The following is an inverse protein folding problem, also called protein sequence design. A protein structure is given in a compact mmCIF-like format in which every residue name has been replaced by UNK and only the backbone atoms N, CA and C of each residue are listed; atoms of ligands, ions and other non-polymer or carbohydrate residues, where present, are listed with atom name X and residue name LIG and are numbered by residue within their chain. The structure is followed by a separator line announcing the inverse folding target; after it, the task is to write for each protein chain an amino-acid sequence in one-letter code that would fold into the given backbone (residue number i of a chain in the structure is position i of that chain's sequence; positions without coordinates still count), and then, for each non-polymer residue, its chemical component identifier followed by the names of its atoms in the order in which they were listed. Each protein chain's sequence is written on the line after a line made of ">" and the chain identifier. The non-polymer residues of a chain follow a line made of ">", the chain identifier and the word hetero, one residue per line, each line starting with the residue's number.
data_IF_034346025502
#
_entry.id   IF_034346025502
#
_cell.length_a   1.000
_cell.length_b   1.000
_cell.length_c   1.000
_cell.angle_alpha   90.00
_cell.angle_beta   90.00
_cell.angle_gamma   90.00
#
_symmetry.space_group_name_H-M   'P 1'
#
loop_
_entity.id
_entity.type
_entity.pdbx_description
1 polymer ?
#
# COMPACT_ATOMS: atom_id res chain seq x y z
N UNK A 1 -25.32 -13.62 -29.96
CA UNK A 1 -24.85 -12.82 -31.29
C UNK A 1 -24.46 -11.43 -31.59
N UNK A 2 -23.62 -11.33 -31.60
CA UNK A 2 -23.31 -9.10 -32.11
C UNK A 2 -22.37 -9.58 -33.73
N UNK A 3 -23.03 -10.32 -34.41
CA UNK A 3 -22.30 -10.10 -35.82
C UNK A 3 -23.16 -9.65 -36.89
N UNK A 4 -23.93 -9.05 -37.30
CA UNK A 4 -24.74 -9.02 -38.23
C UNK A 4 -24.63 -7.64 -39.13
N UNK A 5 -24.06 -7.04 -38.09
CA UNK A 5 -23.91 -5.34 -39.28
C UNK A 5 -22.63 -5.60 -39.49
N UNK A 6 -22.38 -4.95 -41.49
CA UNK A 6 -21.77 -4.68 -42.01
C UNK A 6 -20.76 -3.90 -41.62
N UNK A 7 -19.25 -4.13 -41.60
CA UNK A 7 -18.26 -2.95 -40.90
C UNK A 7 -18.57 -2.00 -41.95
N UNK A 8 -17.98 -0.89 -40.99
CA UNK A 8 -17.86 0.56 -41.72
C UNK A 8 -16.86 0.53 -43.00
N UNK A 9 -17.14 1.25 -43.76
CA UNK A 9 -15.98 0.72 -44.64
C UNK A 9 -14.90 2.03 -44.66
N UNK A 10 -15.47 3.13 -43.58
CA UNK A 10 -14.50 4.05 -44.11
C UNK A 10 -13.73 4.02 -41.97
N UNK A 11 -14.05 2.89 -41.26
CA UNK A 11 -13.06 2.28 -40.35
C UNK A 11 -11.77 1.98 -40.96
N UNK A 12 -10.88 3.09 -40.09
CA UNK A 12 -9.55 2.28 -40.39
C UNK A 12 -9.08 0.57 -39.25
N UNK A 13 -8.57 0.14 -40.27
CA UNK A 13 -7.87 -1.06 -39.68
C UNK A 13 -6.67 -0.63 -39.37
N UNK A 14 -5.88 0.18 -39.13
CA UNK A 14 -4.72 0.76 -38.75
C UNK A 14 -4.07 1.79 -37.97
N UNK A 15 -3.74 1.70 -36.93
CA UNK A 15 -3.49 2.63 -35.85
C UNK A 15 -2.48 3.88 -36.35
N UNK A 16 -2.42 4.84 -36.64
CA UNK A 16 -1.72 5.65 -36.80
C UNK A 16 -0.24 6.04 -36.54
N UNK A 17 1.15 6.04 -36.81
CA UNK A 17 2.28 6.53 -36.00
C UNK A 17 1.81 7.29 -34.71
N UNK A 18 2.35 7.46 -34.00
CA UNK A 18 2.49 8.39 -33.02
C UNK A 18 2.98 9.90 -33.22
N UNK A 19 3.84 9.76 -34.31
CA UNK A 19 4.25 11.12 -34.95
C UNK A 19 3.04 11.66 -35.82
N UNK A 20 1.73 10.94 -36.11
CA UNK A 20 1.01 10.81 -36.68
C UNK A 20 0.27 12.07 -35.74
N UNK A 21 0.04 12.09 -34.70
CA UNK A 21 -0.82 12.74 -33.16
C UNK A 21 -0.36 14.32 -33.61
N UNK A 22 -0.55 15.17 -33.58
CA UNK A 22 0.15 16.81 -33.55
C UNK A 22 0.60 17.04 -32.17
N UNK A 23 2.12 17.42 -32.45
CA UNK A 23 2.66 18.04 -30.89
C UNK A 23 2.23 18.87 -30.51
N UNK A 24 1.50 20.19 -30.93
CA UNK A 24 0.33 20.61 -29.76
C UNK A 24 -0.05 20.38 -29.00
N UNK A 25 -0.88 19.25 -29.86
CA UNK A 25 -1.83 18.57 -28.69
C UNK A 25 -1.49 17.44 -27.95
N UNK A 26 0.09 16.69 -27.98
CA UNK A 26 0.73 16.04 -27.18
C UNK A 26 1.51 16.63 -26.22
N UNK A 27 1.61 17.85 -26.12
CA UNK A 27 2.37 18.71 -25.17
C UNK A 27 1.23 19.41 -24.27
N UNK A 28 -0.12 19.10 -24.49
CA UNK A 28 -1.16 19.36 -23.61
C UNK A 28 -1.63 18.19 -22.65
N UNK A 29 -1.29 17.01 -22.88
CA UNK A 29 -1.38 15.87 -22.58
C UNK A 29 -0.65 15.41 -21.16
N UNK A 30 -1.69 14.45 -20.37
CA UNK A 30 -0.83 14.18 -19.05
C UNK A 30 0.67 13.63 -18.94
N UNK A 31 1.71 14.23 -18.66
CA UNK A 31 2.48 13.07 -18.86
C UNK A 31 2.67 11.72 -18.39
N UNK A 32 3.43 10.76 -18.87
CA UNK A 32 2.96 8.88 -18.53
C UNK A 32 3.49 9.62 -17.18
N UNK A 33 4.34 9.79 -16.54
CA UNK A 33 5.28 9.56 -15.44
C UNK A 33 3.90 10.01 -14.30
N UNK A 34 3.47 11.28 -14.61
CA UNK A 34 2.11 12.06 -13.57
C UNK A 34 1.10 11.10 -13.78
N UNK A 35 1.11 10.63 -14.52
CA UNK A 35 -0.24 9.70 -14.28
C UNK A 35 -0.24 8.22 -13.40
N UNK A 36 1.27 7.90 -13.16
CA UNK A 36 2.12 6.90 -12.70
C UNK A 36 1.68 6.95 -11.30
N UNK A 37 2.39 8.54 -11.44
CA UNK A 37 2.35 8.73 -9.90
C UNK A 37 0.99 8.84 -9.06
N UNK A 38 0.31 8.83 -9.65
CA UNK A 38 -1.45 9.53 -9.30
C UNK A 38 -2.25 7.96 -9.19
N UNK A 39 -2.05 7.15 -10.01
CA UNK A 39 -1.91 5.46 -9.63
C UNK A 39 -1.28 4.82 -8.65
N UNK A 40 -0.08 5.55 -8.36
CA UNK A 40 0.45 5.12 -7.41
C UNK A 40 0.12 5.56 -6.05
N UNK A 41 -0.24 6.81 -5.86
CA UNK A 41 -0.83 7.27 -4.92
C UNK A 41 -1.89 6.68 -4.26
N UNK A 42 -2.93 6.43 -5.87
CA UNK A 42 -4.10 5.65 -5.60
C UNK A 42 -4.55 4.28 -4.86
N UNK A 43 -3.09 3.29 -5.41
CA UNK A 43 -3.04 2.20 -4.85
C UNK A 43 -2.74 2.19 -4.09
N UNK A 44 -1.92 3.02 -2.76
CA UNK A 44 -1.59 3.30 -1.74
C UNK A 44 -3.00 3.45 -0.82
N UNK A 45 -3.82 4.97 -1.50
CA UNK A 45 -5.02 4.79 -0.78
C UNK A 45 -5.51 3.53 -0.52
N UNK A 46 -6.10 2.41 -1.57
CA UNK A 46 -6.78 0.96 -2.06
C UNK A 46 -6.50 0.23 -0.64
N UNK A 47 -4.91 0.58 -0.55
CA UNK A 47 -4.16 -0.95 0.09
C UNK A 47 -4.51 -0.52 1.90
N UNK A 48 -4.39 1.11 2.08
CA UNK A 48 -4.76 1.49 3.60
C UNK A 48 -5.69 1.56 4.07
N UNK A 49 -7.11 1.43 2.98
CA UNK A 49 -8.35 1.74 3.46
C UNK A 49 -8.54 0.41 3.70
N UNK A 50 -7.95 -0.81 4.09
CA UNK A 50 -8.55 -2.36 4.37
C UNK A 50 -7.90 -2.65 5.28
N UNK A 51 -7.49 -1.55 6.08
CA UNK A 51 -7.45 -1.95 7.34
C UNK A 51 -7.57 -0.66 8.50
N UNK A 52 -8.56 0.58 7.75
CA UNK A 52 -9.42 1.29 8.67
C UNK A 52 -10.70 0.82 9.22
N UNK A 53 -10.87 1.25 10.13
CA UNK A 53 -12.48 1.45 10.67
C UNK A 53 -12.93 2.46 10.22
N UNK A 54 -12.77 3.13 9.66
CA UNK A 54 -13.19 4.84 9.04
C UNK A 54 -12.66 5.62 7.94
N UNK A 55 -12.31 4.40 6.96
CA UNK A 55 -12.06 4.36 5.89
C UNK A 55 -12.26 6.18 5.01
N UNK A 56 -13.62 6.46 5.07
CA UNK A 56 -14.22 7.50 4.29
C UNK A 56 -13.25 9.18 5.09
N UNK A 57 -12.50 8.70 6.47
CA UNK A 57 -11.85 9.86 6.97
C UNK A 57 -10.33 10.29 6.03
N UNK A 58 -10.24 9.03 5.38
CA UNK A 58 -8.92 8.87 4.23
C UNK A 58 -9.19 9.26 2.92
N UNK A 59 -10.19 7.83 2.46
CA UNK A 59 -10.51 7.99 0.96
C UNK A 59 -11.02 9.20 0.61
N UNK A 60 -12.16 9.93 1.08
CA UNK A 60 -12.59 11.24 0.59
C UNK A 60 -11.53 12.63 0.48
N UNK A 61 -11.09 12.49 1.94
CA UNK A 61 -9.60 14.19 1.10
C UNK A 61 -8.53 13.85 0.59
N UNK A 62 -8.20 12.10 0.95
CA UNK A 62 -7.23 12.37 -0.59
C UNK A 62 -7.55 12.04 -1.92
N UNK A 63 -9.04 11.24 -2.29
CA UNK A 63 -9.93 11.30 -3.73
C UNK A 63 -9.93 12.39 -4.10
N UNK A 64 -10.15 13.31 -2.97
CA UNK A 64 -10.09 14.98 -3.30
C UNK A 64 -8.77 15.40 -4.21
N UNK A 65 -7.62 15.17 -3.33
CA UNK A 65 -6.53 15.44 -3.50
C UNK A 65 -6.04 14.78 -4.89
N UNK A 66 -6.02 13.44 -5.17
CA UNK A 66 -5.98 12.89 -6.41
C UNK A 66 -6.51 13.69 -7.59
N UNK A 67 -7.65 13.71 -7.39
CA UNK A 67 -9.01 14.38 -8.59
C UNK A 67 -7.97 15.68 -8.88
N UNK A 68 -7.65 16.66 -7.99
CA UNK A 68 -6.66 18.19 -7.80
C UNK A 68 -5.39 17.83 -9.21
N UNK A 69 -4.94 16.38 -8.26
CA UNK A 69 -3.49 16.51 -8.72
C UNK A 69 -2.93 16.09 -10.36
N UNK A 70 -4.69 15.45 -10.89
CA UNK A 70 -5.06 15.34 -12.28
C UNK A 70 -5.03 16.37 -13.06
N UNK A 71 -5.79 17.21 -12.27
CA UNK A 71 -6.25 18.40 -12.97
C UNK A 71 -5.66 19.58 -12.90
N UNK A 72 -4.85 19.62 -11.98
CA UNK A 72 -3.45 20.45 -12.04
C UNK A 72 -2.72 20.20 -12.94
N UNK A 73 -2.09 18.79 -13.52
CA UNK A 73 -0.96 18.45 -14.27
C UNK A 73 -1.72 19.09 -15.91
N UNK A 74 -2.99 18.71 -16.31
CA UNK A 74 -3.52 18.86 -17.29
C UNK A 74 -3.50 20.40 -18.07
N UNK A 75 -3.88 21.08 -16.67
CA UNK A 75 -3.52 22.86 -17.00
C UNK A 75 -2.43 23.60 -17.29
N UNK A 76 -1.10 23.28 -17.57
CA UNK A 76 0.23 23.01 -17.75
C UNK A 76 0.89 24.04 -17.01
N UNK A 77 0.60 23.72 -15.62
CA UNK A 77 1.35 24.28 -14.73
C UNK A 77 2.29 22.90 -14.37
N UNK A 78 3.18 22.24 -14.71
CA UNK A 78 3.80 21.07 -14.43
C UNK A 78 4.96 20.70 -13.36
N UNK A 79 5.84 21.64 -12.61
CA UNK A 79 6.16 21.98 -11.46
C UNK A 79 5.17 22.19 -10.54
N UNK A 80 4.32 22.69 -10.66
CA UNK A 80 3.54 23.00 -9.35
C UNK A 80 3.07 21.63 -8.95
N UNK A 81 2.54 21.04 -10.02
CA UNK A 81 1.19 19.84 -10.02
C UNK A 81 2.25 18.69 -9.67
N UNK A 82 3.46 18.59 -9.96
CA UNK A 82 4.85 17.53 -9.38
C UNK A 82 4.53 17.45 -8.04
N UNK A 83 5.02 19.13 -7.55
CA UNK A 83 5.05 19.05 -6.26
C UNK A 83 3.53 18.64 -5.12
N UNK A 84 3.16 19.27 -6.23
CA UNK A 84 1.64 18.78 -5.39
C UNK A 84 1.23 17.27 -5.31
N UNK A 85 1.53 16.68 -6.22
CA UNK A 85 1.55 14.70 -6.29
C UNK A 85 2.57 14.73 -5.23
N UNK A 86 3.72 14.89 -5.04
CA UNK A 86 4.67 14.33 -4.09
C UNK A 86 3.84 15.20 -2.94
N UNK A 87 3.80 15.93 -1.86
CA UNK A 87 3.16 16.61 -0.97
C UNK A 87 1.99 15.59 -0.63
N UNK A 88 1.08 15.15 -1.76
CA UNK A 88 -0.16 14.23 -1.16
C UNK A 88 0.51 12.53 -1.06
N UNK A 89 1.44 12.21 -1.95
CA UNK A 89 2.19 10.87 -1.66
C UNK A 89 2.55 11.35 -0.09
N UNK A 90 3.59 11.83 0.30
CA UNK A 90 4.56 12.12 1.26
C UNK A 90 3.52 11.53 2.56
N UNK A 91 2.62 13.15 2.52
CA UNK A 91 1.76 13.15 3.60
C UNK A 91 0.82 11.26 3.74
N UNK A 92 0.55 10.78 2.91
CA UNK A 92 -0.11 9.26 2.73
C UNK A 92 0.81 8.36 3.38
N UNK A 93 2.42 8.40 2.92
CA UNK A 93 2.95 8.01 3.38
C UNK A 93 3.28 7.65 4.71
N UNK A 94 3.49 8.88 5.34
CA UNK A 94 3.87 9.51 6.85
C UNK A 94 2.22 8.97 7.30
N UNK A 95 1.67 9.31 6.68
CA UNK A 95 0.11 8.66 7.84
C UNK A 95 -0.45 6.69 7.59
N UNK A 96 -0.28 6.28 6.66
CA UNK A 96 0.25 5.15 6.69
C UNK A 96 1.59 4.36 7.77
N UNK A 97 2.76 5.19 8.01
CA UNK A 97 4.11 4.96 8.67
C UNK A 97 3.08 5.44 10.54
N UNK A 98 2.41 5.93 10.66
CA UNK A 98 1.75 5.75 11.44
C UNK A 98 1.21 4.55 12.24
N UNK A 99 1.14 3.06 11.63
CA UNK A 99 0.80 2.09 12.10
C UNK A 99 2.02 1.24 11.71
N UNK A 100 2.51 0.67 12.46
CA UNK A 100 4.30 0.33 12.92
C UNK A 100 4.47 -0.53 13.65
N UNK A 101 5.74 -1.70 13.35
CA UNK A 101 5.76 -2.73 14.47
C UNK A 101 6.60 -1.44 15.55
N UNK A 102 6.52 -1.88 16.68
CA UNK A 102 8.13 -0.80 17.27
C UNK A 102 8.99 -2.19 17.51
N UNK A 103 10.19 -1.25 17.16
CA UNK A 103 11.48 -2.40 17.27
C UNK A 103 11.89 -2.92 18.52
N UNK A 104 12.45 -4.12 18.17
CA UNK A 104 12.71 -4.94 19.54
C UNK A 104 14.23 -4.78 19.57
N UNK A 105 14.24 -5.16 21.08
CA UNK A 105 16.17 -5.41 21.51
C UNK A 105 15.91 -6.48 21.09
N UNK A 106 17.09 -7.87 21.24
CA UNK A 106 17.42 -9.14 20.80
C UNK A 106 16.81 -9.80 21.79
N UNK A 107 16.00 -11.05 21.71
CA UNK A 107 15.35 -11.91 22.71
C UNK A 107 15.78 -12.88 22.22
N UNK A 108 16.57 -13.41 23.38
CA UNK A 108 17.63 -14.59 24.13
C UNK A 108 16.64 -15.82 23.71
N UNK A 109 15.90 -17.01 23.69
CA UNK A 109 15.51 -18.06 22.96
C UNK A 109 16.32 -18.92 24.27
N UNK A 110 15.88 -19.02 25.84
CA UNK A 110 16.36 -20.16 26.43
C UNK A 110 15.66 -21.45 26.21
N UNK A 111 16.03 -22.26 26.04
CA UNK A 111 15.23 -23.70 25.68
C UNK A 111 14.60 -24.15 24.97
N UNK A 112 13.86 -25.38 24.48
CA UNK A 112 12.88 -25.76 23.96
C UNK A 112 11.77 -25.02 23.43
N UNK A 113 11.16 -23.97 23.69
CA UNK A 113 9.99 -23.22 23.68
C UNK A 113 10.57 -22.13 23.80
N UNK A 114 10.05 -20.88 23.37
CA UNK A 114 10.20 -19.51 23.46
C UNK A 114 9.28 -18.58 23.04
N UNK A 115 8.41 -17.89 23.77
CA UNK A 115 7.28 -16.99 23.36
C UNK A 115 7.55 -15.35 23.21
N UNK A 116 7.66 -15.36 21.60
CA UNK A 116 8.45 -13.66 20.53
C UNK A 116 6.73 -12.90 21.05
N UNK A 117 6.88 -11.73 21.69
CA UNK A 117 6.21 -10.98 21.87
C UNK A 117 6.13 -10.37 20.92
N UNK A 118 5.66 -9.68 20.12
CA UNK A 118 5.24 -8.84 18.95
C UNK A 118 4.46 -7.57 19.37
N UNK A 119 5.06 -6.33 18.97
CA UNK A 119 3.72 -5.17 19.43
C UNK A 119 3.88 -4.21 18.49
N UNK A 120 2.52 -3.79 18.33
CA UNK A 120 2.42 -2.65 17.25
C UNK A 120 1.88 -1.50 17.44
N UNK A 121 1.97 -0.91 17.12
CA UNK A 121 1.45 1.01 17.43
C UNK A 121 0.36 0.85 16.54
N UNK A 122 -0.56 2.00 16.47
CA UNK A 122 -1.22 2.62 16.11
C UNK A 122 -1.65 4.30 16.34
N UNK A 123 -0.60 4.72 15.82
CA UNK A 123 -0.65 6.12 15.93
C UNK A 123 -2.02 7.24 15.46
N UNK A 124 -3.01 6.37 14.44
CA UNK A 124 -4.07 6.93 13.98
C UNK A 124 -5.07 7.36 15.05
N UNK A 125 -5.67 8.51 14.65
CA UNK A 125 -6.73 8.65 15.64
C UNK A 125 -7.89 8.08 15.38
N UNK A 126 -7.90 6.79 14.76
CA UNK A 126 -8.74 6.37 14.41
C UNK A 126 -8.40 4.32 14.46
N UNK A 127 -9.43 3.54 14.65
CA UNK A 127 -8.86 2.35 14.46
C UNK A 127 -8.44 1.29 13.52
N UNK A 128 -7.72 0.89 13.86
CA UNK A 128 -7.04 -0.22 12.41
C UNK A 128 -7.43 -1.74 13.11
N UNK A 129 -8.15 -1.94 11.93
CA UNK A 129 -8.64 -3.04 12.27
C UNK A 129 -8.49 -4.37 10.76
N UNK A 130 -8.58 -5.83 10.64
CA UNK A 130 -8.25 -6.87 9.40
C UNK A 130 -6.55 -6.86 9.22
N UNK A 131 -5.91 -5.96 10.46
CA UNK A 131 -4.15 -6.59 10.51
C UNK A 131 -3.92 -7.88 10.45
N UNK A 132 -3.06 -8.35 9.87
CA UNK A 132 -2.43 -9.72 10.19
C UNK A 132 -0.84 -9.48 10.30
N UNK A 133 -0.63 -9.94 11.40
CA UNK A 133 1.11 -9.88 11.48
C UNK A 133 1.75 -11.83 11.51
N UNK A 134 2.19 -10.95 10.66
CA UNK A 134 3.30 -11.93 9.81
C UNK A 134 4.76 -12.17 10.43
N UNK A 135 5.28 -13.12 11.24
CA UNK A 135 6.64 -13.25 11.86
C UNK A 135 6.94 -14.52 10.91
N UNK A 136 7.80 -14.39 10.50
CA UNK A 136 8.78 -15.09 9.29
C UNK A 136 9.98 -15.52 9.96
N UNK A 137 10.71 -16.85 9.66
CA UNK A 137 12.11 -17.42 10.15
C UNK A 137 12.45 -17.48 9.01
N UNK A 138 14.23 -17.11 8.87
CA UNK A 138 14.87 -17.46 8.26
C UNK A 138 15.34 -18.74 8.50
N UNK A 139 15.64 -19.19 9.79
CA UNK A 139 16.29 -20.31 10.70
C UNK A 139 15.71 -21.37 10.58
N UNK A 140 15.87 -22.64 9.76
CA UNK A 140 15.39 -24.07 9.83
C UNK A 140 14.58 -24.51 10.86
N UNK A 141 15.56 -24.34 11.97
CA UNK A 141 15.71 -24.87 13.41
C UNK A 141 14.47 -24.06 14.26
N UNK A 142 14.24 -22.74 14.14
CA UNK A 142 13.09 -21.88 14.70
C UNK A 142 11.94 -22.67 14.16
N UNK A 143 10.65 -23.24 14.94
CA UNK A 143 9.60 -23.07 14.20
C UNK A 143 8.43 -22.45 15.00
N UNK A 144 7.47 -22.25 14.51
CA UNK A 144 6.19 -21.64 15.03
C UNK A 144 4.92 -22.41 14.76
N UNK A 145 4.47 -22.62 15.60
CA UNK A 145 2.59 -23.47 15.46
C UNK A 145 3.02 -24.91 14.56
N UNK A 146 3.14 -26.16 15.57
CA UNK A 146 3.40 -27.21 14.99
C UNK A 146 4.01 -27.59 13.92
N UNK A 147 5.27 -27.01 13.85
CA UNK A 147 6.32 -27.33 12.45
C UNK A 147 6.56 -26.05 11.76
N UNK A 148 5.76 -25.33 11.21
CA UNK A 148 5.62 -23.98 10.52
C UNK A 148 7.30 -23.41 10.55
N UNK A 149 7.96 -22.36 9.38
CA UNK A 149 8.54 -21.14 9.60
C UNK A 149 7.94 -19.88 9.25
N UNK A 150 6.72 -20.26 9.82
CA UNK A 150 5.91 -18.52 9.69
C UNK A 150 4.55 -18.46 10.65
N UNK A 151 4.42 -17.96 10.92
CA UNK A 151 2.86 -17.84 11.88
C UNK A 151 2.33 -16.27 11.19
N UNK A 152 1.00 -16.04 11.63
CA UNK A 152 0.22 -15.21 10.94
C UNK A 152 -0.69 -14.94 12.37
N UNK A 153 -1.26 -13.44 12.91
CA UNK A 153 -1.83 -13.40 13.64
C UNK A 153 -2.89 -12.46 13.37
N UNK A 154 -4.04 -12.24 13.45
CA UNK A 154 -5.16 -11.10 13.18
C UNK A 154 -4.87 -10.12 14.15
N UNK A 155 -4.83 -8.71 13.74
CA UNK A 155 -4.57 -8.16 15.40
C UNK A 155 -5.47 -6.95 14.92
N UNK A 156 -6.23 -5.85 15.83
CA UNK A 156 -7.35 -4.67 16.05
C UNK A 156 -6.54 -3.77 16.97
N UNK A 157 -5.92 -2.26 16.55
CA UNK A 157 -5.78 -1.88 17.82
C UNK A 157 -6.46 -0.45 17.21
N UNK A 158 -7.19 0.13 18.37
CA UNK A 158 -7.83 1.14 18.67
C UNK A 158 -6.97 2.39 18.03
N UNK A 159 -7.70 3.47 17.82
CA UNK A 159 -6.55 4.95 18.24
C UNK A 159 -5.65 5.36 18.91
N UNK A 160 -4.04 5.49 18.73
CA UNK A 160 -3.63 6.29 19.90
C UNK A 160 -3.04 4.90 20.50
N UNK A 161 -3.33 3.81 20.17
CA UNK A 161 -3.01 2.40 21.10
C UNK A 161 -1.72 1.61 20.64
N UNK A 162 -1.47 0.84 21.61
CA UNK A 162 -0.84 -0.02 21.00
C UNK A 162 -0.88 -1.40 21.34
N UNK A 163 -0.66 -2.59 20.69
CA UNK A 163 -1.25 -3.94 21.34
C UNK A 163 0.20 -4.82 21.62
N UNK A 164 0.21 -5.58 21.93
CA UNK A 164 1.09 -6.83 21.86
C UNK A 164 0.64 -7.94 21.75
N UNK A 165 1.42 -8.66 21.36
CA UNK A 165 0.60 -10.24 21.04
C UNK A 165 1.68 -11.24 21.15
N UNK A 166 1.70 -12.66 21.23
CA UNK A 166 2.79 -13.40 21.72
C UNK A 166 2.56 -14.30 20.36
N UNK A 167 3.83 -14.72 20.16
CA UNK A 167 3.73 -16.10 19.03
C UNK A 167 4.77 -16.88 20.07
N UNK A 168 4.15 -18.46 19.96
CA UNK A 168 4.67 -19.39 20.96
C UNK A 168 5.64 -20.06 19.51
N UNK A 169 6.63 -20.45 19.91
CA UNK A 169 8.00 -20.86 18.95
C UNK A 169 7.99 -22.59 20.12
N UNK A 170 9.37 -23.19 19.12
CA UNK A 170 9.23 -24.64 19.33
C UNK A 170 10.35 -24.17 18.78
N UNK A 171 12.12 -24.53 19.10
CA UNK A 171 13.06 -25.02 18.61
C UNK A 171 13.55 -26.76 18.78
N UNK A 172 13.86 -27.20 17.54
CA UNK A 172 14.24 -28.49 17.17
C UNK A 172 15.66 -29.24 18.03
N UNK A 173 16.47 -28.08 18.29
CA UNK A 173 17.66 -28.39 18.91
C UNK A 173 18.16 -27.37 19.93
N UNK A 174 19.08 -27.26 21.14
CA UNK A 174 19.51 -26.45 22.21
C UNK A 174 20.60 -25.62 21.30
N UNK A 175 20.28 -24.16 21.18
CA UNK A 175 21.71 -23.50 20.39
C UNK A 175 22.56 -23.39 22.01
N UNK A 176 24.11 -23.48 21.47
CA UNK A 176 24.97 -23.17 22.33
C UNK A 176 25.38 -21.25 22.46
#
# INVERSE_FOLDING_TARGET
>A
AASEVKPDPLATTKVPRASAYPKKLRNQELPTQAFQDIRTTQGSIDSFETILTQPERVVTPFGNAVNRSMSTSWRGRSLEAQAYRDAVLTYLKDLTGEVQLIDKSDVTLSGRSATIPVTVQNKLVQGVDRLVLRLKSDNIRLKFNDDGTMAELPVRIGGGHSQSVKFDTATSANGR
#
